data_IF_159876138614
#
_entry.id   IF_159876138614
#
_cell.length_a   1.000
_cell.length_b   1.000
_cell.length_c   1.000
_cell.angle_alpha   90.00
_cell.angle_beta   90.00
_cell.angle_gamma   90.00
#
_symmetry.space_group_name_H-M   'P 1'
#
loop_
_entity.id
_entity.type
_entity.pdbx_description
1 polymer ?
#
# COMPACT_ATOMS: atom_id res chain seq x y z
N UNK A 1 -6.57 2.02 -1.12
CA UNK A 1 -5.65 1.36 -1.80
C UNK A 1 -6.48 -0.16 -1.99
N UNK A 2 -6.69 -0.03 -3.32
CA UNK A 2 -7.86 -1.30 -3.54
C UNK A 2 -7.15 -3.05 -3.30
N UNK A 3 -7.10 -2.87 -2.10
CA UNK A 3 -6.39 -4.29 -1.85
C UNK A 3 -7.33 -5.70 -1.55
N UNK A 4 -9.03 -5.36 -1.36
CA UNK A 4 -10.34 -6.27 -1.45
C UNK A 4 -11.20 -6.26 -2.39
N UNK A 5 -11.62 -7.38 -2.74
CA UNK A 5 -12.49 -7.62 -3.58
C UNK A 5 -13.80 -7.13 -2.55
N UNK A 6 -14.18 -5.99 -2.66
CA UNK A 6 -14.84 -5.04 -1.65
C UNK A 6 -16.67 -5.62 -1.55
N UNK A 7 -16.88 -6.27 -2.77
CA UNK A 7 -18.12 -6.48 -2.52
C UNK A 7 -18.94 -7.98 -2.07
N UNK A 8 -17.65 -9.03 -2.36
CA UNK A 8 -17.05 -10.23 -1.78
C UNK A 8 -17.01 -10.16 0.15
N UNK A 9 -16.46 -8.87 0.39
CA UNK A 9 -16.17 -8.47 1.54
C UNK A 9 -17.52 -8.17 2.06
N UNK A 10 -18.33 -7.13 1.85
CA UNK A 10 -19.27 -6.30 2.18
C UNK A 10 -20.75 -7.20 2.07
N UNK A 11 -20.51 -8.09 1.26
CA UNK A 11 -21.55 -9.29 1.43
C UNK A 11 -21.39 -10.22 2.76
N UNK A 12 -20.35 -10.71 3.17
CA UNK A 12 -20.27 -11.41 4.29
C UNK A 12 -20.63 -10.83 4.90
N UNK A 13 -19.92 -9.93 5.64
CA UNK A 13 -20.20 -8.53 6.91
C UNK A 13 -21.84 -8.05 7.15
N UNK A 14 -22.33 -8.06 5.85
CA UNK A 14 -23.89 -7.39 5.58
C UNK A 14 -24.60 -8.55 6.40
N UNK A 15 -24.55 -9.86 6.10
CA UNK A 15 -24.79 -11.41 6.54
C UNK A 15 -25.10 -11.78 7.36
N UNK A 16 -23.61 -11.55 7.81
CA UNK A 16 -23.35 -12.16 9.23
C UNK A 16 -23.89 -13.47 10.10
N UNK A 17 -24.20 -14.37 8.94
CA UNK A 17 -24.25 -16.34 9.19
C UNK A 17 -23.06 -16.65 8.94
N UNK A 18 -22.03 -15.91 8.14
CA UNK A 18 -21.17 -17.24 7.42
C UNK A 18 -21.20 -18.19 6.51
N UNK A 19 -22.66 -17.97 5.80
CA UNK A 19 -22.80 -18.78 4.63
C UNK A 19 -22.41 -18.58 3.69
N UNK A 20 -21.96 -17.32 3.20
CA UNK A 20 -21.61 -16.85 2.07
C UNK A 20 -20.67 -16.76 1.56
N UNK A 21 -19.19 -16.81 3.05
CA UNK A 21 -18.21 -17.10 2.79
C UNK A 21 -17.58 -16.67 4.43
N UNK A 22 -16.06 -16.85 4.63
CA UNK A 22 -15.37 -16.63 5.53
C UNK A 22 -14.44 -15.21 5.44
N UNK A 23 -14.00 -14.28 5.98
CA UNK A 23 -13.06 -13.26 6.00
C UNK A 23 -11.95 -13.78 6.91
N UNK A 24 -11.14 -13.38 6.71
CA UNK A 24 -9.66 -13.32 7.54
C UNK A 24 -9.76 -12.70 8.62
N UNK A 25 -9.88 -13.25 10.12
CA UNK A 25 -9.95 -12.46 10.91
C UNK A 25 -8.68 -11.20 10.86
N UNK A 26 -7.42 -11.41 11.08
CA UNK A 26 -6.26 -10.73 10.52
C UNK A 26 -6.81 -9.90 9.52
N UNK A 27 -7.16 -9.90 8.66
CA UNK A 27 -7.73 -8.92 7.42
C UNK A 27 -8.90 -7.71 7.85
N UNK A 28 -10.15 -8.76 8.44
CA UNK A 28 -10.99 -7.74 9.21
C UNK A 28 -10.61 -6.77 10.16
N UNK A 29 -9.34 -7.25 11.10
CA UNK A 29 -8.95 -6.48 12.32
C UNK A 29 -8.46 -5.26 11.73
N UNK A 30 -7.44 -5.53 10.46
CA UNK A 30 -6.96 -4.60 9.52
C UNK A 30 -7.79 -3.45 8.79
N UNK A 31 -9.00 -4.02 8.27
CA UNK A 31 -9.79 -2.70 7.51
C UNK A 31 -10.67 -2.57 8.77
N UNK A 32 -11.19 -2.86 9.80
CA UNK A 32 -11.59 -2.07 11.03
C UNK A 32 -10.44 -0.61 11.65
N UNK A 33 -9.44 -1.30 11.45
CA UNK A 33 -8.32 -0.05 12.28
C UNK A 33 -7.97 1.04 10.84
N UNK A 34 -8.27 0.42 10.15
CA UNK A 34 -8.14 1.86 9.22
C UNK A 34 -9.35 2.50 8.69
N UNK A 35 -10.19 1.59 8.52
CA UNK A 35 -11.47 2.37 8.69
C UNK A 35 -12.29 3.18 9.93
N UNK A 36 -11.59 3.21 10.99
CA UNK A 36 -11.95 3.92 11.94
C UNK A 36 -11.23 5.33 12.02
N UNK A 37 -10.38 5.90 10.91
CA UNK A 37 -10.20 7.15 10.58
C UNK A 37 -10.73 7.79 9.86
N UNK A 38 -12.06 7.62 9.98
CA UNK A 38 -12.84 8.34 8.88
C UNK A 38 -14.17 7.68 9.42
N UNK A 39 -14.64 6.94 10.75
CA UNK A 39 -15.89 6.75 11.30
C UNK A 39 -16.22 8.36 11.95
N UNK A 40 -17.27 8.57 12.53
CA UNK A 40 -17.94 9.67 13.34
C UNK A 40 -17.89 9.40 14.79
N UNK A 41 -17.57 10.55 15.48
CA UNK A 41 -16.59 10.26 16.73
C UNK A 41 -18.15 9.91 17.62
N UNK A 42 -19.44 10.38 17.18
CA UNK A 42 -20.31 9.28 17.90
C UNK A 42 -20.72 7.79 17.97
N UNK A 43 -20.23 7.68 16.68
CA UNK A 43 -20.02 5.86 17.05
C UNK A 43 -19.09 5.22 17.74
N UNK A 44 -17.96 6.06 17.58
CA UNK A 44 -16.62 5.61 18.46
C UNK A 44 -17.22 5.69 19.72
N UNK A 45 -17.54 7.09 20.43
CA UNK A 45 -18.01 7.07 22.05
C UNK A 45 -19.12 6.03 22.61
N UNK A 46 -19.62 5.68 21.10
CA UNK A 46 -21.02 4.37 21.43
C UNK A 46 -20.25 3.27 22.01
N UNK A 47 -18.99 2.88 21.21
CA UNK A 47 -17.98 1.62 21.20
C UNK A 47 -17.10 1.67 22.84
N UNK A 48 -17.42 2.82 23.17
CA UNK A 48 -16.64 3.18 24.05
C UNK A 48 -15.18 3.58 24.59
N UNK A 49 -14.88 4.60 22.98
CA UNK A 49 -13.54 4.40 22.68
C UNK A 49 -13.95 6.40 23.51
N UNK A 50 -12.86 7.02 24.09
CA UNK A 50 -12.97 8.32 24.17
C UNK A 50 -12.17 9.38 23.17
N UNK A 51 -11.24 8.52 21.97
CA UNK A 51 -10.84 9.40 21.36
C UNK A 51 -10.48 8.41 20.25
N UNK A 52 -10.79 9.01 19.21
CA UNK A 52 -10.38 8.01 17.38
C UNK A 52 -9.19 7.53 17.91
N UNK A 53 -7.78 8.22 18.40
CA UNK A 53 -6.56 7.66 18.43
C UNK A 53 -6.96 6.36 19.24
N UNK A 54 -7.20 6.50 20.52
CA UNK A 54 -7.58 5.49 20.87
C UNK A 54 -8.48 3.90 20.51
N UNK A 55 -9.23 4.24 20.03
CA UNK A 55 -9.91 3.41 19.15
C UNK A 55 -9.07 2.76 17.44
N UNK A 56 -8.12 3.50 17.08
CA UNK A 56 -7.31 2.94 15.97
C UNK A 56 -6.40 2.51 16.79
N UNK A 57 -5.99 2.80 17.62
CA UNK A 57 -4.76 1.85 18.23
C UNK A 57 -5.42 0.33 18.97
N UNK A 58 -6.67 0.54 19.44
CA UNK A 58 -6.89 -1.03 20.15
C UNK A 58 -7.46 -1.50 18.59
N UNK A 59 -7.52 -1.38 17.57
CA UNK A 59 -7.91 -2.09 16.63
C UNK A 59 -6.70 -2.78 15.91
N UNK A 60 -5.34 -1.49 15.52
CA UNK A 60 -4.26 -1.87 15.48
C UNK A 60 -3.31 -3.10 15.97
N UNK A 61 -3.63 -3.16 17.62
CA UNK A 61 -2.99 -3.83 18.17
C UNK A 61 -3.83 -5.21 18.39
N UNK A 62 -4.86 -5.40 17.79
CA UNK A 62 -5.74 -7.24 17.67
C UNK A 62 -5.05 -7.31 16.55
N UNK A 63 -4.62 -6.29 15.54
CA UNK A 63 -4.13 -6.78 14.18
C UNK A 63 -3.03 -7.59 14.04
N UNK A 64 -2.06 -6.66 15.11
CA UNK A 64 -0.37 -7.00 15.21
C UNK A 64 -0.73 -8.55 16.50
N UNK A 65 -1.44 -8.23 17.11
CA UNK A 65 -1.51 -9.60 17.92
C UNK A 65 -1.64 -11.11 16.95
N UNK A 66 -3.10 -11.03 16.35
CA UNK A 66 -2.95 -12.20 15.21
C UNK A 66 -1.88 -11.92 14.30
N UNK A 67 -1.36 -11.66 13.95
CA UNK A 67 0.20 -11.36 13.13
C UNK A 67 1.21 -12.00 14.27
N UNK A 68 2.05 -11.34 15.01
CA UNK A 68 2.28 -11.96 15.80
C UNK A 68 2.18 -13.47 16.65
N UNK A 69 0.71 -13.83 16.44
CA UNK A 69 0.49 -15.09 16.80
C UNK A 69 0.77 -16.44 15.53
N UNK A 70 0.72 -15.73 14.47
CA UNK A 70 1.04 -16.50 13.23
C UNK A 70 -0.56 -17.44 12.84
N UNK A 71 -1.60 -16.46 13.23
CA UNK A 71 -3.19 -17.04 13.14
C UNK A 71 -3.10 -17.45 12.25
N UNK A 72 -3.10 -16.20 11.08
CA UNK A 72 -3.67 -16.33 9.52
C UNK A 72 -2.49 -17.29 8.58
N UNK A 73 -2.97 -18.06 8.00
CA UNK A 73 -2.56 -19.13 6.96
C UNK A 73 -1.97 -18.48 5.64
N UNK A 74 -3.82 -17.93 4.63
CA UNK A 74 -3.43 -17.11 3.62
C UNK A 74 -2.91 -15.94 3.55
N UNK A 75 -1.72 -16.21 2.58
CA UNK A 75 -0.54 -15.23 2.58
C UNK A 75 -0.98 -13.62 1.67
N UNK A 76 -2.13 -13.51 0.99
CA UNK A 76 -3.25 -12.59 0.57
C UNK A 76 -3.56 -12.09 1.88
N UNK A 77 -4.28 -12.77 2.32
CA UNK A 77 -5.06 -12.08 3.24
C UNK A 77 -3.64 -11.38 4.74
N UNK A 78 -2.62 -11.73 4.46
CA UNK A 78 -1.61 -11.19 5.35
C UNK A 78 -0.67 -10.00 4.48
N UNK A 79 -0.64 -10.17 3.26
CA UNK A 79 -0.43 -9.05 3.06
C UNK A 79 -1.09 -7.77 2.65
N UNK A 80 -2.18 -7.89 2.33
CA UNK A 80 -3.31 -7.17 2.44
C UNK A 80 -3.01 -6.65 4.05
N UNK A 81 -3.26 -7.29 5.09
CA UNK A 81 -3.74 -6.87 6.73
C UNK A 81 -2.25 -5.84 6.79
N UNK A 82 -0.97 -6.40 6.10
CA UNK A 82 0.15 -5.44 6.83
C UNK A 82 0.28 -4.22 5.60
N UNK A 83 -0.20 -4.44 4.73
CA UNK A 83 -0.49 -3.00 3.90
C UNK A 83 -1.33 -2.03 4.44
N UNK A 84 -2.36 -2.50 5.02
CA UNK A 84 -3.15 -1.59 6.21
C UNK A 84 -2.64 -1.11 7.33
N UNK A 85 -1.61 -1.72 7.65
CA UNK A 85 -1.16 -1.58 9.64
C UNK A 85 0.12 -0.75 8.90
N UNK A 86 0.68 -0.38 7.56
CA UNK A 86 1.62 0.50 7.64
C UNK A 86 1.02 2.25 7.73
N UNK A 87 -0.18 2.16 8.16
CA UNK A 87 -1.18 3.55 8.41
C UNK A 87 -0.75 3.96 9.81
N UNK A 88 0.12 3.09 10.53
CA UNK A 88 0.02 3.57 11.70
C UNK A 88 1.12 4.06 12.28
N UNK A 89 1.25 5.05 12.62
CA UNK A 89 2.65 5.85 13.06
C UNK A 89 2.26 6.09 14.52
N UNK A 90 2.88 5.99 15.90
CA UNK A 90 2.89 6.50 16.98
C UNK A 90 3.42 6.94 17.61
N UNK A 91 5.01 6.40 17.31
CA UNK A 91 6.17 6.82 17.93
C UNK A 91 7.86 6.74 16.61
N UNK A 92 8.72 7.01 16.61
CA UNK A 92 9.55 7.36 15.85
C UNK A 92 10.40 5.91 16.60
N UNK A 93 10.44 5.65 17.52
CA UNK A 93 10.88 4.19 18.26
C UNK A 93 10.37 3.22 18.69
N UNK A 94 9.30 3.19 17.77
CA UNK A 94 8.55 2.05 17.58
C UNK A 94 9.36 0.68 16.49
N UNK A 95 9.72 -0.32 17.51
CA UNK A 95 10.81 -1.23 16.55
C UNK A 95 9.89 -1.87 15.44
N UNK A 96 8.31 -2.05 15.34
CA UNK A 96 7.66 -2.23 13.95
C UNK A 96 6.78 -0.92 13.73
N UNK A 97 7.73 -0.17 12.65
CA UNK A 97 7.02 0.94 12.34
C UNK A 97 6.56 0.61 10.50
N UNK A 98 6.11 2.11 10.39
CA UNK A 98 6.06 2.08 8.97
C UNK A 98 6.27 0.88 7.96
N UNK A 99 7.75 1.39 8.44
CA UNK A 99 9.06 0.81 7.68
C UNK A 99 8.96 -0.64 7.14
N UNK A 100 9.37 -1.01 8.88
CA UNK A 100 9.55 -2.67 9.16
C UNK A 100 7.98 -3.63 8.31
N UNK A 101 6.81 -2.86 8.37
CA UNK A 101 5.79 -3.42 8.47
C UNK A 101 5.72 -3.22 6.43
N UNK A 102 6.07 -2.20 5.90
CA UNK A 102 5.88 -2.41 3.97
C UNK A 102 7.38 -3.25 3.58
N UNK A 103 8.73 -3.78 4.20
CA UNK A 103 9.59 -4.13 4.14
C UNK A 103 8.76 -6.40 4.20
N UNK A 104 8.23 -6.33 4.98
CA UNK A 104 7.47 -7.56 5.36
C UNK A 104 6.29 -7.89 4.14
N UNK A 105 5.58 -6.68 3.87
CA UNK A 105 4.75 -6.77 3.29
C UNK A 105 5.05 -7.36 1.73
N UNK A 106 6.36 -6.53 1.00
CA UNK A 106 7.21 -6.59 0.14
C UNK A 106 7.46 -7.89 -0.34
N UNK A 107 8.39 -8.30 0.78
CA UNK A 107 8.82 -9.99 0.59
C UNK A 107 7.83 -10.84 1.11
N UNK A 108 6.92 -10.84 1.46
CA UNK A 108 5.89 -11.91 1.31
C UNK A 108 5.01 -11.74 -0.28
N UNK A 109 4.25 -10.69 -0.73
CA UNK A 109 4.18 -10.60 -1.59
C UNK A 109 5.31 -11.14 -2.91
N UNK A 110 6.49 -10.97 -3.17
CA UNK A 110 7.70 -11.09 -3.62
C UNK A 110 7.60 -13.20 -4.10
N UNK A 111 7.57 -13.69 -2.49
CA UNK A 111 7.17 -14.80 -2.60
C UNK A 111 6.47 -15.66 -2.60
N UNK A 112 5.56 -14.87 -2.98
CA UNK A 112 4.14 -15.75 -3.87
C UNK A 112 3.79 -15.42 -5.16
N UNK A 113 4.78 -14.49 -5.54
CA UNK A 113 4.99 -14.19 -7.34
C UNK A 113 3.99 -12.98 -7.58
N UNK A 114 3.91 -11.76 -6.90
CA UNK A 114 2.67 -11.29 -7.43
C UNK A 114 3.45 -9.54 -8.17
N UNK A 115 4.58 -9.90 -8.38
CA UNK A 115 5.28 -9.09 -8.64
C UNK A 115 5.52 -9.55 -10.47
N UNK A 116 4.88 -10.64 -10.73
CA UNK A 116 4.70 -11.40 -11.63
C UNK A 116 3.62 -11.14 -12.94
N UNK A 117 3.91 -10.97 -13.91
CA UNK A 117 3.02 -11.03 -14.86
C UNK A 117 2.15 -12.19 -14.99
N UNK A 118 0.72 -12.08 -14.38
CA UNK A 118 -0.24 -13.59 -14.19
C UNK A 118 -0.84 -13.93 -16.05
N UNK A 119 -0.85 -13.14 -16.37
CA UNK A 119 -1.33 -13.74 -17.89
C UNK A 119 -0.86 -15.28 -18.60
N UNK A 120 0.64 -15.64 -18.42
CA UNK A 120 0.80 -17.16 -18.44
C UNK A 120 0.23 -17.94 -17.74
N UNK A 121 -0.53 -17.23 -16.35
CA UNK A 121 -0.62 -18.72 -15.57
C UNK A 121 -2.17 -19.20 -15.70
N UNK A 122 -2.23 -20.57 -15.32
CA UNK A 122 -3.36 -21.01 -14.84
C UNK A 122 -4.76 -20.62 -14.02
N UNK A 123 -3.69 -19.46 -13.65
CA UNK A 123 -5.22 -18.54 -12.32
C UNK A 123 -6.46 -17.60 -12.61
N UNK A 124 -7.35 -17.96 -11.88
CA UNK A 124 -8.47 -17.10 -12.42
C UNK A 124 -8.35 -15.89 -12.61
N UNK A 125 -8.90 -15.52 -13.92
CA UNK A 125 -8.95 -13.67 -13.71
C UNK A 125 -9.20 -13.18 -12.55
N UNK A 126 -10.41 -13.51 -12.08
CA UNK A 126 -10.87 -12.50 -10.91
C UNK A 126 -9.42 -12.30 -9.64
N UNK A 127 -8.89 -13.35 -9.81
CA UNK A 127 -7.24 -13.40 -8.63
C UNK A 127 -6.53 -12.65 -9.08
N UNK A 128 -6.04 -13.02 -10.66
CA UNK A 128 -5.38 -12.42 -11.27
C UNK A 128 -5.10 -10.47 -11.16
N UNK A 129 -6.53 -10.16 -11.10
CA UNK A 129 -6.82 -8.67 -11.18
C UNK A 129 -7.01 -8.23 -9.47
N UNK A 130 -7.09 -9.07 -8.51
CA UNK A 130 -7.15 -8.68 -7.13
C UNK A 130 -5.57 -8.78 -7.16
N UNK A 131 -4.49 -9.74 -7.70
CA UNK A 131 -3.39 -9.74 -7.29
C UNK A 131 -2.49 -8.25 -7.81
N UNK A 132 -2.89 -8.25 -8.91
CA UNK A 132 -2.04 -7.17 -9.74
C UNK A 132 -2.48 -5.52 -9.05
N UNK A 133 -3.75 -5.32 -8.52
CA UNK A 133 -4.31 -4.45 -7.52
C UNK A 133 -3.54 -4.40 -6.29
N UNK A 134 -3.11 -5.23 -5.16
CA UNK A 134 -2.46 -5.61 -4.16
C UNK A 134 -0.94 -4.98 -4.37
N UNK A 135 -0.22 -5.84 -5.70
CA UNK A 135 1.34 -5.09 -6.22
C UNK A 135 1.45 -4.09 -6.07
N UNK A 136 0.52 -3.74 -7.56
CA UNK A 136 0.46 -1.91 -7.44
C UNK A 136 0.06 -1.37 -6.06
N UNK A 137 -0.44 -1.60 -5.12
CA UNK A 137 -0.75 -0.77 -3.90
C UNK A 137 0.71 -0.85 -2.88
N UNK A 138 1.27 -2.27 -2.93
CA UNK A 138 2.92 -2.46 -2.81
C UNK A 138 3.74 -1.33 -2.84
N UNK A 139 3.66 -1.52 -4.40
CA UNK A 139 4.29 -0.39 -4.77
C UNK A 139 4.59 1.07 -4.52
N UNK A 140 3.30 1.77 -4.99
CA UNK A 140 2.55 3.24 -4.54
C UNK A 140 2.89 3.46 -3.02
N UNK A 141 2.47 2.32 -2.14
CA UNK A 141 2.87 2.54 -0.55
C UNK A 141 4.35 2.91 -0.18
N UNK A 142 5.34 1.93 -0.64
CA UNK A 142 6.35 2.10 -0.79
C UNK A 142 7.32 2.98 -1.14
N UNK A 143 6.74 3.56 -2.18
CA UNK A 143 7.17 4.82 -2.94
C UNK A 143 7.08 6.42 -1.97
N UNK A 144 5.60 6.10 -1.75
CA UNK A 144 5.18 7.17 -0.82
C UNK A 144 5.88 7.24 0.73
N UNK A 145 6.37 6.02 0.68
CA UNK A 145 6.72 5.94 2.66
C UNK A 145 7.91 6.13 2.11
N UNK A 146 8.42 5.70 1.26
CA UNK A 146 10.24 6.08 1.27
C UNK A 146 10.45 7.77 0.85
N UNK A 147 9.86 8.16 -0.31
CA UNK A 147 9.57 9.82 -0.14
C UNK A 147 9.30 10.56 1.25
N UNK A 148 8.23 10.01 1.56
CA UNK A 148 7.85 11.07 3.33
C UNK A 148 8.98 10.50 4.43
N UNK A 149 9.55 9.39 4.24
CA UNK A 149 10.82 8.73 5.67
C UNK A 149 12.52 9.57 4.60
N UNK A 150 12.54 10.10 4.04
CA UNK A 150 13.91 10.13 3.01
C UNK A 150 14.76 8.83 2.89
N UNK A 151 14.20 7.91 3.00
CA UNK A 151 14.47 6.39 2.59
C UNK A 151 14.46 6.17 1.29
N UNK A 152 15.53 5.23 0.36
CA UNK A 152 15.31 4.49 -0.75
C UNK A 152 13.71 3.65 -0.80
N UNK A 153 13.17 3.65 -1.81
CA UNK A 153 12.57 2.31 -2.13
C UNK A 153 12.97 1.20 -2.08
N UNK A 154 12.17 0.34 -1.80
CA UNK A 154 12.61 -0.94 -1.83
C UNK A 154 12.04 -1.67 -3.39
N UNK A 155 11.15 -1.58 -3.75
CA UNK A 155 11.08 -1.86 -4.87
C UNK A 155 11.25 -1.53 -6.25
N UNK A 156 12.65 -1.95 -6.98
CA UNK A 156 13.28 -1.38 -8.25
C UNK A 156 12.10 -1.88 -9.52
N UNK A 157 12.68 -1.22 -10.32
CA UNK A 157 11.51 -1.04 -12.13
C UNK A 157 11.85 -2.35 -12.83
N UNK A 158 13.57 -2.83 -12.09
CA UNK A 158 13.93 -4.10 -12.71
C UNK A 158 13.59 -5.91 -11.94
N UNK A 159 12.88 -5.26 -10.88
CA UNK A 159 12.29 -6.01 -9.86
C UNK A 159 10.87 -7.17 -10.33
N UNK A 160 9.88 -6.68 -11.11
CA UNK A 160 8.81 -6.95 -11.82
C UNK A 160 8.58 -6.27 -12.91
N UNK A 161 7.57 -7.51 -13.64
CA UNK A 161 7.24 -7.55 -15.10
C UNK A 161 5.58 -7.49 -15.32
N UNK A 162 4.87 -7.34 -14.05
CA UNK A 162 3.54 -6.79 -13.88
C UNK A 162 2.96 -5.77 -15.14
N UNK A 163 2.17 -5.98 -15.86
CA UNK A 163 1.34 -4.76 -16.35
C UNK A 163 0.90 -3.70 -15.57
N UNK A 164 0.46 -2.58 -16.31
CA UNK A 164 0.04 -1.35 -15.53
C UNK A 164 -1.37 -1.73 -15.29
N UNK A 165 -1.86 -1.01 -14.45
CA UNK A 165 -3.75 -1.05 -13.95
C UNK A 165 -4.23 -0.58 -14.71
N UNK A 166 -5.69 -1.47 -15.25
CA UNK A 166 -6.34 -0.91 -16.15
C UNK A 166 -7.67 -0.72 -15.57
N UNK A 167 -8.72 -0.43 -15.95
CA UNK A 167 -9.74 -0.20 -15.17
C UNK A 167 -10.78 -1.40 -15.01
N UNK A 168 -10.71 -2.29 -15.60
CA UNK A 168 -10.92 -3.70 -15.33
C UNK A 168 -10.48 -4.62 -14.38
N UNK A 169 -9.22 -4.59 -13.49
CA UNK A 169 -9.35 -4.82 -12.70
C UNK A 169 -9.91 -3.99 -11.47
N UNK A 170 -10.88 -3.20 -11.80
CA UNK A 170 -11.55 -2.55 -10.31
C UNK A 170 -12.63 -3.04 -10.03
N UNK A 171 -13.56 -3.13 -9.24
CA UNK A 171 -14.94 -3.39 -9.20
C UNK A 171 -15.75 -1.62 -9.89
N UNK A 172 -16.14 -1.26 -10.74
CA UNK A 172 -17.02 -0.25 -10.76
C UNK A 172 -18.52 -0.06 -11.07
N UNK A 173 -18.72 -1.67 -10.83
CA UNK A 173 -20.43 -1.74 -10.94
C UNK A 173 -21.23 -1.17 -9.62
N UNK A 174 -22.34 -1.04 -9.57
CA UNK A 174 -23.38 -0.23 -8.75
C UNK A 174 -22.77 -1.56 -7.46
N UNK A 175 -23.45 -1.19 -6.22
CA UNK A 175 -22.90 -2.29 -4.99
C UNK A 175 -24.90 -2.46 -4.90
N UNK A 176 -25.17 -3.94 -4.93
CA UNK A 176 -26.43 -3.92 -4.48
C UNK A 176 -27.30 -3.04 -2.89
N UNK A 177 -28.49 -2.63 -3.31
CA UNK A 177 -28.97 -1.25 -2.41
C UNK A 177 -29.22 -2.04 -1.01
N UNK A 178 -28.87 -3.04 -0.42
CA UNK A 178 -28.98 -3.41 0.75
C UNK A 178 -27.74 -3.28 1.45
N UNK A 179 -26.65 -3.97 0.79
CA UNK A 179 -25.06 -3.48 1.35
C UNK A 179 -25.13 -2.20 1.41
N UNK A 180 -24.66 -1.66 2.92
CA UNK A 180 -24.65 -0.26 3.24
C UNK A 180 -25.09 0.72 2.48
N UNK A 181 -26.64 0.57 2.93
CA UNK A 181 -27.78 1.57 2.27
C UNK A 181 -27.66 3.14 2.11
N UNK A 182 -27.18 3.53 3.48
CA UNK A 182 -26.56 4.90 3.22
C UNK A 182 -24.96 5.28 2.40
N UNK A 183 -24.49 4.42 1.62
CA UNK A 183 -23.24 4.65 1.12
C UNK A 183 -23.62 5.26 -0.39
N UNK A 184 -23.28 6.16 0.20
CA UNK A 184 -23.64 6.72 -1.78
C UNK A 184 -22.84 6.59 -2.68
N UNK A 185 -21.23 6.45 -2.54
CA UNK A 185 -19.87 5.97 -3.12
C UNK A 185 -20.38 4.66 -3.78
N UNK A 186 -20.75 3.64 -3.32
CA UNK A 186 -20.97 2.46 -3.68
C UNK A 186 -22.23 2.70 -4.29
N UNK A 187 -23.46 3.43 -4.74
CA UNK A 187 -24.15 3.86 -5.78
C UNK A 187 -23.94 4.10 -6.86
N UNK A 188 -22.58 4.99 -7.52
CA UNK A 188 -22.72 5.81 -7.92
C UNK A 188 -21.37 5.17 -9.17
N UNK A 189 -21.92 4.51 -10.28
CA UNK A 189 -20.89 3.46 -10.94
C UNK A 189 -20.00 4.86 -11.35
N UNK A 190 -20.30 6.16 -11.50
CA UNK A 190 -19.45 7.13 -12.31
C UNK A 190 -17.99 7.22 -11.34
N UNK A 191 -18.74 7.60 -9.59
CA UNK A 191 -17.44 7.58 -9.04
C UNK A 191 -16.79 6.62 -8.73
N UNK A 192 -17.13 5.13 -8.74
CA UNK A 192 -16.07 4.39 -8.60
C UNK A 192 -15.14 4.36 -9.69
N UNK A 193 -15.97 4.69 -11.01
CA UNK A 193 -15.12 4.19 -12.21
C UNK A 193 -13.71 5.70 -12.18
N UNK A 194 -14.10 6.74 -11.52
CA UNK A 194 -13.24 8.40 -11.33
C UNK A 194 -12.19 7.99 -10.11
N UNK A 195 -12.44 6.82 -8.96
CA UNK A 195 -11.64 6.47 -7.54
C UNK A 195 -10.30 5.32 -8.54
N UNK A 196 -11.06 4.66 -9.58
CA UNK A 196 -10.49 3.54 -10.29
C UNK A 196 -9.10 4.06 -11.29
N UNK A 197 -9.69 5.61 -12.12
CA UNK A 197 -9.13 6.14 -12.33
C UNK A 197 -7.86 7.12 -11.71
N UNK A 198 -8.03 7.23 -10.52
CA UNK A 198 -7.18 8.13 -9.84
C UNK A 198 -6.06 7.19 -9.40
N UNK A 199 -6.86 5.96 -9.20
CA UNK A 199 -5.69 4.88 -8.46
C UNK A 199 -4.45 4.54 -9.51
N UNK A 200 -5.23 4.56 -10.95
CA UNK A 200 -4.30 4.13 -11.71
C UNK A 200 -2.98 5.21 -12.18
N UNK A 201 -3.67 6.38 -11.99
CA UNK A 201 -2.71 8.11 -12.38
C UNK A 201 -1.77 8.00 -11.18
N UNK A 202 -2.00 8.14 -9.99
CA UNK A 202 -1.24 7.63 -8.66
C UNK A 202 -0.57 6.39 -8.75
N UNK A 203 -0.96 5.57 -9.31
CA UNK A 203 0.66 4.64 -9.67
C UNK A 203 1.54 5.04 -10.63
N UNK A 204 1.24 5.32 -12.02
CA UNK A 204 2.13 6.16 -12.89
C UNK A 204 3.13 7.38 -12.62
N UNK A 205 2.31 8.44 -11.06
CA UNK A 205 3.22 9.02 -11.08
C UNK A 205 3.88 8.74 -10.08
N UNK A 206 3.89 7.47 -9.15
CA UNK A 206 5.12 6.76 -8.36
C UNK A 206 5.94 6.25 -9.14
N UNK A 207 5.83 5.90 -10.73
CA UNK A 207 6.75 5.29 -11.56
C UNK A 207 7.79 6.50 -11.74
N UNK A 208 7.02 8.16 -11.80
CA UNK A 208 7.79 8.78 -12.06
C UNK A 208 8.47 9.64 -11.03
N UNK A 209 8.42 9.27 -10.10
CA UNK A 209 8.64 9.64 -8.44
C UNK A 209 9.93 8.63 -8.51
N UNK A 210 9.86 7.04 -8.89
CA UNK A 210 10.50 5.90 -8.81
C UNK A 210 11.76 6.39 -9.50
N UNK A 211 12.17 6.90 -10.60
CA UNK A 211 13.00 7.23 -11.67
C UNK A 211 13.69 8.42 -10.78
N UNK A 212 13.14 9.80 -10.18
CA UNK A 212 13.82 10.37 -9.94
C UNK A 212 14.53 10.26 -8.40
N UNK A 213 13.41 9.41 -7.66
CA UNK A 213 14.12 8.78 -6.29
C UNK A 213 15.59 8.06 -6.70
N UNK A 214 15.80 7.33 -7.69
CA UNK A 214 16.52 6.01 -8.03
C UNK A 214 17.86 6.43 -8.94
N UNK A 215 17.76 7.52 -10.08
CA UNK A 215 18.39 7.36 -11.31
C UNK A 215 18.98 8.88 -10.98
N UNK A 216 17.62 9.79 -10.77
CA UNK A 216 18.17 11.37 -11.15
C UNK A 216 18.93 12.03 -9.55
N UNK A 217 18.95 11.75 -8.41
CA UNK A 217 18.95 12.35 -7.28
C UNK A 217 19.55 11.72 -6.10
N UNK A 218 19.27 10.74 -6.10
CA UNK A 218 19.98 9.86 -4.57
C UNK A 218 20.53 8.60 -4.69
N UNK A 219 21.21 8.62 -3.74
CA UNK A 219 22.29 7.43 -3.76
C UNK A 219 21.93 6.93 -2.25
N UNK A 220 22.39 5.47 -2.08
CA UNK A 220 22.03 4.72 -0.84
C UNK A 220 23.75 4.80 -0.44
N UNK A 221 24.77 5.14 -1.08
CA UNK A 221 26.16 4.69 -0.95
C UNK A 221 26.81 5.82 -0.48
N UNK A 222 27.45 6.27 0.55
CA UNK A 222 28.17 7.47 0.98
C UNK A 222 29.28 7.01 -0.03
N UNK A 223 29.27 7.91 -1.15
CA UNK A 223 30.42 7.93 -2.08
C UNK A 223 32.05 8.26 -1.53
N UNK A 224 32.66 8.06 -0.37
CA UNK A 224 33.71 8.63 0.20
C UNK A 224 34.94 8.77 -0.49
N UNK A 225 35.26 9.71 -1.33
CA UNK A 225 36.66 9.94 -2.00
C UNK A 225 36.81 10.11 -0.56
N UNK A 226 37.84 9.40 0.07
CA UNK A 226 39.12 9.24 0.99
C UNK A 226 39.27 10.58 2.13
N UNK A 227 38.01 10.44 2.90
CA UNK A 227 38.76 10.82 4.56
C UNK A 227 38.52 9.58 5.81
N UNK A 228 39.37 9.31 6.01
CA UNK A 228 38.98 8.77 7.44
C UNK A 228 38.17 8.64 8.11
N UNK A 229 37.06 8.04 8.50
CA UNK A 229 35.95 7.92 9.21
C UNK A 229 36.65 7.70 10.90
N UNK A 230 36.42 8.31 11.68
CA UNK A 230 36.89 6.86 13.05
C UNK A 230 36.18 5.82 13.39
N UNK A 231 36.79 4.97 14.42
CA UNK A 231 36.64 3.40 14.75
C UNK A 231 34.78 3.29 15.26
N UNK A 232 34.35 4.58 15.74
CA UNK A 232 32.89 4.55 16.93
C UNK A 232 31.49 4.76 16.14
N UNK A 233 31.66 4.85 14.83
CA UNK A 233 30.16 5.34 13.83
C UNK A 233 29.80 4.04 13.28
N UNK A 234 30.32 2.45 13.54
CA UNK A 234 29.82 1.67 12.73
C UNK A 234 28.52 0.86 13.05
N UNK A 235 28.07 1.71 14.34
CA UNK A 235 26.65 0.79 14.86
C UNK A 235 25.55 1.47 14.69
N UNK A 236 25.54 2.41 13.77
CA UNK A 236 24.37 4.03 13.13
C UNK A 236 24.16 3.23 12.06
N UNK A 237 23.87 2.49 11.19
CA UNK A 237 23.56 2.22 9.92
C UNK A 237 22.01 2.57 9.62
N UNK A 238 21.61 3.60 9.81
CA UNK A 238 20.37 4.38 9.15
C UNK A 238 20.40 4.43 7.84
N UNK A 239 19.56 3.31 6.57
CA UNK A 239 20.11 3.45 5.61
C UNK A 239 19.59 5.02 5.00
N UNK A 240 20.08 6.11 4.73
CA UNK A 240 18.99 7.34 4.31
C UNK A 240 19.76 7.44 2.77
N UNK A 241 19.26 8.39 1.98
CA UNK A 241 19.19 8.60 1.01
C UNK A 241 20.34 9.95 0.52
N UNK A 242 21.36 10.21 0.17
CA UNK A 242 21.93 11.52 -0.43
C UNK A 242 22.07 11.97 -1.64
N UNK A 243 21.85 13.05 -1.60
CA UNK A 243 21.95 14.08 -2.73
C UNK A 243 23.33 13.28 -3.70
N UNK A 244 22.66 13.38 -5.12
CA UNK A 244 23.81 12.60 -5.88
C UNK A 244 24.31 14.34 -6.39
N UNK A 245 25.66 14.52 -6.95
CA UNK A 245 26.24 16.14 -7.64
C UNK A 245 25.75 16.16 -9.02
N UNK A 246 25.18 17.81 -8.80
CA UNK A 246 24.08 18.14 -10.10
C UNK A 246 24.94 17.89 -11.27
N UNK A 247 25.69 17.00 -11.89
CA UNK A 247 26.18 17.05 -13.20
C UNK A 247 25.18 15.64 -13.91
N UNK A 248 24.17 15.22 -13.14
CA UNK A 248 22.87 14.77 -13.72
C UNK A 248 21.95 15.44 -14.70
N UNK A 249 22.50 16.63 -15.22
CA UNK A 249 21.46 17.49 -15.58
C UNK A 249 20.16 16.71 -16.95
N UNK A 250 20.34 15.71 -17.32
CA UNK A 250 19.77 15.34 -18.96
C UNK A 250 18.40 14.33 -17.79
N UNK A 251 18.93 13.24 -17.06
CA UNK A 251 18.21 12.85 -16.34
C UNK A 251 17.04 13.06 -15.60
N UNK A 252 17.56 15.01 -14.99
CA UNK A 252 16.63 15.32 -14.15
C UNK A 252 15.30 15.77 -15.14
N UNK A 253 15.94 15.90 -16.73
CA UNK A 253 15.10 16.46 -17.35
C UNK A 253 14.42 15.47 -17.83
N UNK A 254 14.70 14.64 -18.26
CA UNK A 254 13.89 12.93 -18.63
C UNK A 254 12.69 13.23 -17.62
N UNK A 255 13.00 13.51 -16.34
CA UNK A 255 11.77 12.93 -15.45
C UNK A 255 11.05 13.73 -15.17
N UNK A 256 11.28 15.26 -15.55
CA UNK A 256 10.25 16.66 -15.54
C UNK A 256 9.36 16.16 -16.66
N UNK A 257 9.86 15.68 -18.12
CA UNK A 257 9.17 15.87 -19.50
C UNK A 257 8.11 14.84 -18.93
N UNK A 258 8.24 13.28 -18.32
CA UNK A 258 7.84 12.14 -17.89
C UNK A 258 6.58 12.29 -17.38
N UNK A 259 7.06 14.02 -16.05
CA UNK A 259 5.83 14.23 -15.29
C UNK A 259 4.72 15.24 -16.17
N UNK A 260 5.47 15.89 -16.87
CA UNK A 260 4.29 17.02 -17.85
C UNK A 260 3.65 16.07 -18.62
N UNK A 261 4.02 14.74 -18.86
CA UNK A 261 3.33 13.91 -20.02
C UNK A 261 2.28 13.42 -18.93
N UNK A 262 2.51 13.13 -17.98
CA UNK A 262 1.91 12.52 -16.92
C UNK A 262 0.65 13.63 -16.20
N UNK A 263 0.73 14.51 -16.40
CA UNK A 263 0.07 15.53 -15.92
C UNK A 263 -0.40 15.87 -16.74
N UNK A 264 -0.59 15.95 -18.34
CA UNK A 264 -1.78 16.58 -19.46
C UNK A 264 -2.07 14.91 -19.61
N UNK A 265 -2.10 13.91 -20.05
CA UNK A 265 -2.25 12.64 -20.32
C UNK A 265 -3.53 11.99 -18.37
N UNK A 266 -3.22 12.95 -17.32
CA UNK A 266 -4.38 12.63 -16.06
C UNK A 266 -5.69 12.96 -16.35
N UNK A 267 -6.85 12.53 -15.97
CA UNK A 267 -7.62 12.84 -16.12
C UNK A 267 -8.41 13.78 -15.49
#
# INVERSE_FOLDING_TARGET
MPLIELREFLGIVEEGTGDSGRISLLLFQAVMFTGVAFVDMSHLTTAGFATRNKARKAFYLKSRALYDFDYETDRVAIIQALLLMTYWCETPDNQKDTWHWMGVAISLANTIGLHRNPSPTTIPPRKQKLWKRIWWSCFMRDHLVALGMRRPSRIKDEDFDIPMLELEDFETEEFPSHILSCCRTLRNSALLTDLAHLCIAKAKLCLCISHVLSDAQYSVLIRNKGQAMGQEDYTRSSVMLFPMKLDQTDEVRDCDSELAEWLVSSP
#
